data_IF_319982247756
#
_entry.id   IF_319982247756
#
_cell.length_a   1.000
_cell.length_b   1.000
_cell.length_c   1.000
_cell.angle_alpha   90.00
_cell.angle_beta   90.00
_cell.angle_gamma   90.00
#
_symmetry.space_group_name_H-M   'P 1'
#
loop_
_entity.id
_entity.type
_entity.pdbx_description
1 polymer ?
#
# COMPACT_ATOMS: atom_id res chain seq x y z
N UNK A 1 -33.97 9.67 -24.07
CA UNK A 1 -32.88 10.02 -23.22
C UNK A 1 -33.37 11.51 -22.50
N UNK A 2 -33.65 11.65 -21.38
CA UNK A 2 -34.44 12.25 -20.19
C UNK A 2 -33.10 13.06 -19.97
N UNK A 3 -32.73 14.24 -20.18
CA UNK A 3 -31.66 15.01 -19.96
C UNK A 3 -32.12 15.43 -18.05
N UNK A 4 -33.00 15.63 -17.95
CA UNK A 4 -33.33 16.19 -16.48
C UNK A 4 -33.07 14.55 -15.39
N UNK A 5 -33.21 12.85 -15.65
CA UNK A 5 -33.16 12.12 -14.92
C UNK A 5 -31.54 11.88 -14.66
N UNK A 6 -30.55 12.28 -15.87
CA UNK A 6 -29.38 12.31 -15.62
C UNK A 6 -28.42 13.52 -14.82
N UNK A 7 -29.34 14.50 -14.51
CA UNK A 7 -28.71 15.31 -13.80
C UNK A 7 -29.27 15.34 -12.21
N UNK A 8 -30.17 14.22 -12.13
CA UNK A 8 -30.50 14.12 -10.46
C UNK A 8 -30.06 13.19 -9.57
N UNK A 9 -29.44 12.02 -10.25
CA UNK A 9 -28.45 10.98 -10.63
C UNK A 9 -27.14 11.59 -10.00
N UNK A 10 -27.17 12.01 -11.12
CA UNK A 10 -25.86 13.15 -10.82
C UNK A 10 -25.54 14.15 -9.36
N UNK A 11 -26.40 14.73 -9.24
CA UNK A 11 -26.83 15.44 -7.84
C UNK A 11 -26.60 14.84 -6.88
N UNK A 12 -27.28 13.62 -6.85
CA UNK A 12 -26.82 12.64 -5.56
C UNK A 12 -26.07 11.68 -5.63
N UNK A 13 -25.02 11.52 -6.84
CA UNK A 13 -23.72 10.99 -6.64
C UNK A 13 -23.07 11.85 -6.08
N UNK A 14 -23.13 13.45 -6.42
CA UNK A 14 -22.18 14.38 -5.69
C UNK A 14 -22.72 14.66 -4.11
N UNK A 15 -23.72 14.37 -3.71
CA UNK A 15 -23.88 14.36 -2.90
C UNK A 15 -23.28 13.43 -1.43
N UNK A 16 -23.53 12.34 -2.19
CA UNK A 16 -23.00 11.12 -1.40
C UNK A 16 -21.34 11.64 -1.78
N UNK A 17 -20.77 11.79 -2.71
CA UNK A 17 -18.97 12.04 -2.21
C UNK A 17 -18.87 13.52 -1.82
N UNK A 18 -20.03 14.22 -1.35
CA UNK A 18 -19.85 15.75 -0.21
C UNK A 18 -19.85 14.96 1.16
N UNK A 19 -21.21 14.23 1.26
CA UNK A 19 -21.44 13.53 2.40
C UNK A 19 -20.07 12.53 3.16
N UNK A 20 -19.45 12.27 2.28
CA UNK A 20 -18.07 11.59 2.19
C UNK A 20 -17.07 12.08 2.39
N UNK A 21 -16.76 13.41 1.65
CA UNK A 21 -15.90 14.59 2.02
C UNK A 21 -16.36 14.96 3.42
N UNK A 22 -17.56 15.45 3.36
CA UNK A 22 -17.90 15.77 5.33
C UNK A 22 -17.52 15.21 6.30
N UNK A 23 -17.98 13.99 6.44
CA UNK A 23 -17.45 12.75 7.70
C UNK A 23 -15.93 12.95 8.06
N UNK A 24 -15.96 13.35 8.99
CA UNK A 24 -14.65 13.52 9.92
C UNK A 24 -13.51 12.03 9.22
N UNK A 25 -12.44 12.20 8.39
CA UNK A 25 -12.08 11.44 7.86
C UNK A 25 -11.10 11.36 8.98
N UNK A 26 -10.55 10.09 9.74
CA UNK A 26 -10.05 9.67 10.58
C UNK A 26 -8.17 9.43 10.24
N UNK A 27 -7.86 9.69 8.85
CA UNK A 27 -6.60 9.62 8.31
C UNK A 27 -5.34 9.11 9.36
N UNK A 28 -5.53 9.66 10.60
CA UNK A 28 -4.80 9.34 11.46
C UNK A 28 -4.43 7.95 11.68
N UNK A 29 -6.31 7.46 12.15
CA UNK A 29 -6.21 5.67 12.58
C UNK A 29 -5.99 5.21 10.84
N UNK A 30 -6.20 5.78 9.74
CA UNK A 30 -6.33 4.46 8.37
C UNK A 30 -4.45 4.52 8.07
N UNK A 31 -3.41 5.56 8.53
CA UNK A 31 -2.70 5.71 8.45
C UNK A 31 -1.93 4.06 9.26
N UNK A 32 -2.29 4.57 10.48
CA UNK A 32 -2.25 3.25 11.58
C UNK A 32 -2.31 1.46 10.95
N UNK A 33 -3.25 1.63 10.43
CA UNK A 33 -3.84 0.85 9.64
C UNK A 33 -2.89 0.50 8.33
N UNK A 34 -3.04 1.34 7.74
CA UNK A 34 -1.90 0.78 6.57
C UNK A 34 -0.30 0.75 6.83
N UNK A 35 0.10 1.22 8.11
CA UNK A 35 1.21 0.62 8.22
C UNK A 35 1.29 -0.71 9.04
N UNK A 36 0.67 -1.19 10.00
CA UNK A 36 0.29 -2.93 10.59
C UNK A 36 0.18 -3.56 9.18
N UNK A 37 -0.86 -3.28 8.62
CA UNK A 37 -1.01 -4.24 6.93
C UNK A 37 0.38 -4.33 6.13
N UNK A 38 1.02 -3.12 6.13
CA UNK A 38 2.46 -3.29 5.61
C UNK A 38 3.14 -4.20 6.23
N UNK A 39 3.46 -3.84 7.24
CA UNK A 39 4.49 -4.70 8.26
C UNK A 39 3.99 -5.92 8.13
N UNK A 40 3.04 -6.34 8.43
CA UNK A 40 2.61 -8.37 8.15
C UNK A 40 3.00 -8.52 6.80
N UNK A 41 3.04 -7.87 5.64
CA UNK A 41 2.80 -8.09 4.61
C UNK A 41 4.85 -8.22 4.09
N UNK A 42 5.29 -7.16 5.22
CA UNK A 42 6.56 -7.60 4.97
C UNK A 42 7.58 -8.32 5.49
N UNK A 43 6.64 -9.63 6.39
CA UNK A 43 7.03 -11.39 6.84
C UNK A 43 7.33 -11.81 5.65
N UNK A 44 6.64 -12.22 4.70
CA UNK A 44 6.28 -13.13 3.75
C UNK A 44 7.83 -11.68 2.62
N UNK A 45 7.50 -11.01 2.16
CA UNK A 45 8.91 -10.28 1.55
C UNK A 45 10.26 -10.93 2.07
N UNK A 46 10.41 -10.66 3.29
CA UNK A 46 12.31 -11.03 3.75
C UNK A 46 12.03 -12.53 3.79
N UNK A 47 11.24 -13.26 3.87
CA UNK A 47 10.95 -15.12 3.59
C UNK A 47 11.79 -15.73 2.56
N UNK A 48 10.61 -14.99 1.26
CA UNK A 48 11.25 -15.51 -0.17
C UNK A 48 11.93 -14.23 -0.75
N UNK A 49 12.31 -13.11 -0.12
CA UNK A 49 13.61 -12.37 -1.30
C UNK A 49 14.89 -12.94 -1.20
N UNK A 50 15.65 -14.75 -0.43
CA UNK A 50 16.32 -15.61 -0.77
C UNK A 50 15.57 -15.98 -2.38
N UNK A 51 14.83 -16.30 -2.62
CA UNK A 51 14.50 -16.65 -4.34
C UNK A 51 14.39 -15.97 -5.58
N UNK A 52 14.71 -14.59 -5.23
CA UNK A 52 14.86 -13.45 -6.26
C UNK A 52 13.37 -13.48 -6.95
N UNK A 53 13.10 -12.66 -7.72
CA UNK A 53 12.22 -12.12 -8.49
C UNK A 53 11.35 -11.64 -8.14
N UNK A 54 10.77 -12.33 -7.05
CA UNK A 54 9.33 -12.13 -6.43
C UNK A 54 9.27 -11.20 -5.40
N UNK A 55 10.19 -10.13 -5.01
CA UNK A 55 10.09 -8.71 -5.04
C UNK A 55 9.04 -8.10 -6.07
N UNK A 56 8.87 -8.01 -6.86
CA UNK A 56 7.50 -7.38 -7.59
C UNK A 56 6.28 -8.20 -7.39
N UNK A 57 5.95 -9.10 -7.23
CA UNK A 57 4.71 -9.99 -6.26
C UNK A 57 4.35 -9.60 -4.95
N UNK A 58 5.75 -9.46 -4.00
CA UNK A 58 5.62 -8.93 -2.85
C UNK A 58 4.78 -7.67 -2.47
N UNK A 59 5.84 -7.11 -3.50
CA UNK A 59 5.20 -5.14 -3.65
C UNK A 59 3.86 -5.20 -3.76
N UNK A 60 3.70 -6.03 -4.76
CA UNK A 60 1.81 -5.89 -4.92
C UNK A 60 0.81 -5.98 -3.85
N UNK A 61 1.52 -7.39 -2.99
CA UNK A 61 1.18 -7.78 -1.74
C UNK A 61 1.35 -6.69 -0.86
N UNK A 62 2.07 -5.81 -0.69
CA UNK A 62 2.48 -5.08 0.68
C UNK A 62 1.00 -3.31 -0.04
N UNK A 63 1.11 -3.38 -1.04
CA UNK A 63 0.27 -2.29 -1.47
C UNK A 63 -1.57 -2.50 -1.12
N UNK A 64 -1.62 -4.20 -1.56
CA UNK A 64 -2.92 -4.60 -0.87
C UNK A 64 -3.01 -4.52 0.37
N UNK A 65 -2.10 -5.17 1.35
CA UNK A 65 -2.42 -5.26 2.57
C UNK A 65 -2.52 -4.12 3.45
N UNK A 66 -1.82 -2.83 2.46
CA UNK A 66 -2.12 -1.17 3.29
C UNK A 66 -2.97 -1.16 3.14
N UNK A 67 -3.60 -1.11 2.06
CA UNK A 67 -5.26 -0.82 1.83
C UNK A 67 -5.96 -1.68 2.66
N UNK A 68 -5.85 -2.84 2.48
CA UNK A 68 -7.06 -3.48 3.51
C UNK A 68 -7.03 -3.22 5.13
N UNK A 69 -5.80 -3.10 5.41
CA UNK A 69 -5.27 -2.36 6.71
C UNK A 69 -6.06 -1.14 6.93
N UNK A 70 -5.78 -0.36 6.39
CA UNK A 70 -6.45 0.76 6.29
C UNK A 70 -7.74 1.07 6.15
N UNK A 71 -8.52 0.25 5.53
CA UNK A 71 -9.89 -0.42 5.53
C UNK A 71 -10.40 -0.54 6.53
N UNK A 72 -9.46 -1.63 7.20
CA UNK A 72 -9.98 -2.23 8.08
C UNK A 72 -10.46 -1.72 9.69
N UNK A 73 -9.55 -0.49 9.81
CA UNK A 73 -10.09 0.27 10.88
C UNK A 73 -10.83 1.48 10.58
N UNK A 74 -11.65 1.45 9.56
CA UNK A 74 -13.24 1.74 9.44
C UNK A 74 -12.66 3.07 8.39
N UNK A 75 -11.64 3.73 8.54
CA UNK A 75 -11.66 4.62 7.58
C UNK A 75 -12.01 4.70 5.64
N UNK A 76 -12.74 5.62 6.16
CA UNK A 76 -13.56 6.24 4.16
C UNK A 76 -12.33 5.99 3.62
N UNK A 77 -12.34 5.73 2.12
CA UNK A 77 -11.48 5.81 1.23
C UNK A 77 -11.53 7.18 0.51
N UNK A 78 -10.83 8.33 0.81
CA UNK A 78 -10.76 9.63 0.13
C UNK A 78 -9.90 9.57 -0.95
N UNK A 79 -9.88 10.88 -1.28
CA UNK A 79 -8.34 11.78 -2.38
C UNK A 79 -7.40 11.64 -1.57
N UNK A 80 -6.80 11.62 -0.49
CA UNK A 80 -5.77 11.49 -0.08
C UNK A 80 -5.38 9.95 0.52
N UNK A 81 -6.47 9.41 0.36
CA UNK A 81 -6.03 7.66 1.16
C UNK A 81 -4.91 7.34 -0.10
N UNK A 82 -4.98 7.66 -1.48
CA UNK A 82 -4.21 7.24 -2.45
C UNK A 82 -2.67 7.55 -2.18
N UNK A 83 -2.69 9.06 -1.67
CA UNK A 83 -1.03 9.04 -0.92
C UNK A 83 -0.37 8.56 0.41
N UNK A 84 -1.40 8.37 0.68
CA UNK A 84 -1.10 7.71 2.27
C UNK A 84 -0.76 6.56 1.78
N UNK A 85 -1.55 5.47 1.36
CA UNK A 85 -0.93 4.37 0.81
C UNK A 85 0.21 4.76 0.13
N UNK A 86 0.28 4.73 -0.92
CA UNK A 86 1.62 4.84 -1.83
C UNK A 86 2.71 5.39 -0.63
N UNK A 87 2.56 6.40 -0.03
CA UNK A 87 3.77 6.43 0.79
C UNK A 87 4.30 5.42 1.71
N UNK A 88 3.38 5.02 2.27
CA UNK A 88 3.69 3.79 3.01
C UNK A 88 3.69 2.41 2.56
N UNK A 89 3.46 2.21 1.49
CA UNK A 89 4.00 0.89 1.15
C UNK A 89 5.25 1.36 0.18
N UNK A 90 5.56 2.47 -0.45
CA UNK A 90 6.56 2.66 -0.70
C UNK A 90 7.88 3.06 0.66
N UNK A 91 7.42 3.19 1.58
CA UNK A 91 8.21 2.95 2.93
C UNK A 91 8.49 2.09 3.37
N UNK A 92 7.89 0.84 3.24
CA UNK A 92 7.33 -0.44 4.04
C UNK A 92 8.61 -0.93 3.11
N UNK A 93 8.08 -1.44 1.33
CA UNK A 93 9.29 -1.70 0.79
C UNK A 93 11.03 -1.06 0.81
N UNK A 94 11.29 -0.21 1.12
CA UNK A 94 12.58 0.56 1.55
C UNK A 94 12.83 0.19 2.83
N UNK A 95 11.97 -0.20 3.49
CA UNK A 95 12.32 -0.90 5.11
C UNK A 95 12.67 -2.18 4.86
N UNK A 96 11.98 -2.81 4.45
CA UNK A 96 12.00 -4.31 4.01
C UNK A 96 13.01 -4.62 3.13
N UNK A 97 13.57 -3.99 2.53
CA UNK A 97 14.81 -4.75 1.83
C UNK A 97 16.22 -4.31 2.30
N UNK A 98 16.20 -3.19 3.15
CA UNK A 98 17.25 -2.80 4.06
C UNK A 98 17.19 -3.98 5.29
N UNK A 99 16.30 -4.67 6.06
CA UNK A 99 15.87 -5.28 7.05
C UNK A 99 16.52 -6.72 5.88
N UNK A 100 16.25 -6.97 5.47
CA UNK A 100 16.45 -8.57 4.52
C UNK A 100 17.69 -8.83 4.40
N UNK A 101 18.63 -7.26 3.73
CA UNK A 101 20.07 -7.60 3.90
C UNK A 101 21.11 -7.13 5.07
N UNK A 102 20.26 -6.87 5.47
CA UNK A 102 20.77 -6.57 7.14
C UNK A 102 20.37 -8.17 8.06
N UNK A 103 19.52 -8.33 7.86
CA UNK A 103 19.68 -9.78 8.79
C UNK A 103 20.17 -11.10 7.65
N UNK A 104 20.68 -11.10 5.77
CA UNK A 104 21.20 -12.16 5.51
C UNK A 104 22.92 -11.91 5.89
N UNK A 105 23.20 -10.51 6.12
CA UNK A 105 24.97 -10.21 6.30
C UNK A 105 24.45 -11.01 7.53
N UNK A 106 24.55 -10.83 9.11
CA UNK A 106 24.09 -10.99 10.29
C UNK A 106 23.89 -12.88 9.79
N UNK A 107 23.30 -13.58 9.24
CA UNK A 107 23.10 -15.19 9.47
C UNK A 107 24.66 -15.44 8.53
N UNK A 108 25.49 -15.07 7.48
CA UNK A 108 26.04 -15.47 6.82
C UNK A 108 27.60 -14.94 7.77
N UNK A 109 27.85 -13.69 8.42
CA UNK A 109 29.03 -13.49 8.56
C UNK A 109 28.58 -14.12 10.59
N UNK A 110 28.15 -14.63 10.84
CA UNK A 110 27.45 -15.12 12.43
C UNK A 110 27.76 -13.95 13.51
N UNK A 111 27.59 -12.46 12.85
CA UNK A 111 27.62 -11.25 13.95
C UNK A 111 25.96 -10.62 14.57
N UNK A 112 26.65 -10.40 15.51
CA UNK A 112 25.08 -9.66 16.25
C UNK A 112 24.92 -8.19 15.23
N UNK A 113 23.65 -8.09 15.92
CA UNK A 113 22.79 -6.91 14.94
C UNK A 113 23.71 -5.09 15.83
N UNK A 114 24.41 -4.90 14.46
CA UNK A 114 24.98 -3.59 14.97
C UNK A 114 24.50 -2.40 13.94
N UNK A 115 24.76 -1.19 14.30
CA UNK A 115 24.27 -0.26 13.22
C UNK A 115 25.47 -0.02 12.55
N UNK A 116 26.28 -0.26 12.54
CA UNK A 116 28.03 -0.65 11.48
C UNK A 116 27.26 -1.37 10.68
N UNK A 117 26.76 -2.31 10.38
CA UNK A 117 26.53 -3.45 10.02
C UNK A 117 25.32 -2.94 8.95
N UNK A 118 24.20 -1.73 9.22
CA UNK A 118 23.52 -1.17 8.28
C UNK A 118 24.17 -0.20 7.46
N UNK A 119 25.03 0.67 8.12
CA UNK A 119 25.81 1.43 7.28
C UNK A 119 26.32 0.55 6.30
N UNK A 120 27.11 -0.32 6.87
CA UNK A 120 27.63 -1.28 6.11
C UNK A 120 27.40 -1.99 4.40
N UNK A 121 25.84 -2.07 4.65
CA UNK A 121 24.72 -2.48 3.84
C UNK A 121 24.34 -1.36 2.88
N UNK A 122 24.39 0.18 3.27
CA UNK A 122 24.17 1.14 3.09
C UNK A 122 25.31 1.83 1.84
N UNK A 123 26.78 1.33 2.15
CA UNK A 123 27.70 1.84 1.50
C UNK A 123 28.28 0.92 0.68
N UNK A 124 27.81 -0.16 0.48
CA UNK A 124 28.39 -1.26 -0.04
C UNK A 124 27.86 -1.63 -2.11
N UNK A 125 28.57 -1.15 -2.76
CA UNK A 125 27.60 -0.69 -4.47
C UNK A 125 26.93 -1.66 -4.97
N UNK A 126 27.91 -3.24 -4.39
CA UNK A 126 27.10 -4.39 -4.99
C UNK A 126 25.97 -4.70 -3.91
N UNK A 127 25.66 -4.29 -2.98
CA UNK A 127 24.45 -4.21 -2.25
C UNK A 127 23.25 -3.22 -2.59
N UNK A 128 23.72 -2.06 -3.01
CA UNK A 128 22.84 -1.14 -3.62
C UNK A 128 22.28 -0.88 -4.81
N UNK A 129 23.25 -1.70 -5.86
CA UNK A 129 22.77 -1.76 -7.37
C UNK A 129 21.25 -2.85 -6.97
N UNK A 130 21.56 -3.94 -6.20
CA UNK A 130 20.93 -4.99 -5.67
C UNK A 130 19.31 -4.88 -5.13
N UNK A 131 19.77 -3.70 -4.18
CA UNK A 131 19.04 -3.23 -3.95
C UNK A 131 18.09 -1.96 -4.06
N UNK A 132 18.40 -1.76 -5.33
CA UNK A 132 17.82 -0.46 -5.89
C UNK A 132 17.28 -0.97 -6.98
N UNK A 133 17.42 -2.20 -7.56
CA UNK A 133 16.67 -2.63 -8.69
C UNK A 133 15.64 -3.36 -7.97
N UNK A 134 15.55 -4.00 -6.83
CA UNK A 134 14.73 -5.19 -5.80
C UNK A 134 13.70 -3.35 -5.63
N UNK A 135 13.84 -2.47 -4.76
CA UNK A 135 12.93 -1.75 -4.44
C UNK A 135 12.29 -0.42 -6.09
N UNK A 136 13.02 -0.59 -6.95
CA UNK A 136 12.63 -0.12 -8.07
C UNK A 136 11.54 -1.04 -8.90
N UNK A 137 11.82 -2.19 -8.86
CA UNK A 137 10.73 -3.71 -9.36
C UNK A 137 9.31 -3.39 -8.40
N UNK A 138 9.90 -3.16 -6.85
CA UNK A 138 8.88 -3.03 -5.78
C UNK A 138 7.84 -1.50 -6.16
N UNK A 139 8.28 -1.00 -6.48
CA UNK A 139 7.31 0.29 -6.34
C UNK A 139 6.83 0.30 -7.97
N UNK A 140 7.48 -0.15 -8.98
CA UNK A 140 6.25 -0.21 -9.69
C UNK A 140 5.03 -1.17 -9.98
N UNK A 141 5.51 -2.70 -9.37
CA UNK A 141 4.53 -2.99 -9.06
C UNK A 141 3.69 -3.07 -7.59
N UNK A 142 3.81 -2.38 -6.84
CA UNK A 142 3.11 -1.74 -5.50
C UNK A 142 2.47 -0.82 -6.27
N UNK A 143 2.79 0.30 -7.18
CA UNK A 143 1.83 0.93 -7.32
C UNK A 143 0.96 0.58 -8.78
N UNK A 144 1.48 -0.63 -9.41
CA UNK A 144 0.44 -1.04 -10.06
C UNK A 144 -0.64 -2.01 -9.67
N UNK A 145 -0.03 -2.37 -8.88
CA UNK A 145 -0.95 -3.17 -7.79
C UNK A 145 -1.88 -2.41 -7.00
N UNK A 146 -1.96 -1.29 -6.98
CA UNK A 146 -2.83 -0.05 -6.07
C UNK A 146 -3.92 0.60 -6.78
N UNK A 147 -3.58 0.46 -8.39
CA UNK A 147 -4.38 0.92 -9.26
C UNK A 147 -5.74 -0.03 -9.44
N UNK A 148 -5.72 -1.32 -9.42
CA UNK A 148 -7.04 -2.15 -9.71
C UNK A 148 -7.55 -1.88 -7.88
N UNK A 149 -7.07 -2.05 -7.45
CA UNK A 149 -7.80 -1.58 -5.88
C UNK A 149 -8.30 -0.45 -5.53
N UNK A 150 -7.87 0.76 -6.10
CA UNK A 150 -9.15 1.74 -6.52
C UNK A 150 -10.40 1.76 -7.46
N UNK A 151 -10.14 1.15 -8.53
CA UNK A 151 -11.19 0.35 -8.84
C UNK A 151 -12.43 0.19 -8.10
N UNK A 152 -11.74 -1.21 -7.83
CA UNK A 152 -12.62 -2.07 -7.24
C UNK A 152 -13.21 -1.09 -6.33
N UNK A 153 -12.29 -0.30 -5.50
CA UNK A 153 -13.21 0.68 -4.54
C UNK A 153 -14.33 1.23 -4.77
N UNK A 154 -13.91 1.68 -6.18
CA UNK A 154 -14.91 2.84 -6.93
C UNK A 154 -16.51 1.69 -7.02
N UNK A 155 -15.74 0.27 -7.83
CA UNK A 155 -17.35 0.13 -8.21
C UNK A 155 -17.81 -0.45 -7.03
N UNK A 156 -17.31 -0.61 -5.39
CA UNK A 156 -17.60 -1.29 -4.43
C UNK A 156 -18.95 0.09 -4.17
N UNK A 157 -18.19 1.23 -3.98
CA UNK A 157 -19.41 2.34 -3.72
C UNK A 157 -20.53 2.42 -5.19
N UNK A 158 -20.34 2.35 -6.02
CA UNK A 158 -21.47 2.51 -7.14
C UNK A 158 -22.05 1.73 -6.79
N UNK A 159 -22.09 0.07 -6.55
CA UNK A 159 -22.79 -0.82 -6.21
C UNK A 159 -23.37 -0.58 -4.82
N UNK A 160 -23.40 -0.23 -4.16
CA UNK A 160 -24.05 0.48 -2.92
C UNK A 160 -25.38 1.44 -3.08
N UNK A 161 -24.53 2.57 -3.94
CA UNK A 161 -25.65 3.50 -4.27
C UNK A 161 -26.94 3.06 -5.30
N UNK A 162 -26.04 1.87 -6.11
CA UNK A 162 -27.42 1.19 -6.41
C UNK A 162 -28.25 0.36 -6.03
N UNK A 163 -28.20 -0.33 -4.92
CA UNK A 163 -28.76 -0.60 -4.21
C UNK A 163 -29.54 0.00 -3.13
N UNK A 164 -29.14 1.52 -3.00
CA UNK A 164 -30.08 2.07 -1.70
C UNK A 164 -31.31 2.54 -3.07
N UNK A 165 -31.25 2.72 -4.60
CA UNK A 165 -32.12 3.31 -5.22
C UNK A 165 -33.08 2.24 -5.77
N UNK A 166 -32.94 0.82 -5.27
CA UNK A 166 -33.89 -0.43 -5.06
C UNK A 166 -34.82 -0.54 -4.08
N UNK A 167 -34.60 0.07 -2.94
CA UNK A 167 -35.23 -0.13 -1.91
C UNK A 167 -36.14 0.72 -1.37
#
# INVERSE_FOLDING_TARGET
MCQECFKSAKEESQQAEQEFERTEKNYLQGFAGAVAGGIIASIPWIILSYFGWFAAILGFAIGKASLKGYTMLGCKLGKATRWIILGVTAFCIVFSEIVTHTIAVMVVYEIPFSMDIIFFVLTTPEIIINMGRNVFLGWIMGFLGILPLFRDIKQEIDSVVVKVEQG
#
